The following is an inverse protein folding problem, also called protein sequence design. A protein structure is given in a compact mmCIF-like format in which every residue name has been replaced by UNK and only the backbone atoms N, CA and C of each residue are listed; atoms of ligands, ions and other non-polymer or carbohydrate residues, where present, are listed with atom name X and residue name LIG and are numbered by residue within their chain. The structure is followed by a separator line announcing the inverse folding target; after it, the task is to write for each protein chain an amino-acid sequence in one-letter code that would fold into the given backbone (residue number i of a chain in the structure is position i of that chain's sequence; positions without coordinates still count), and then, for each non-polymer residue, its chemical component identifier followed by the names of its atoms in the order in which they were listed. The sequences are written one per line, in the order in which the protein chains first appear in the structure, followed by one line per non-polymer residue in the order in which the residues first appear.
data_IF_671812769674
#
_entry.id   IF_671812769674
#
_cell.length_a   1.000
_cell.length_b   1.000
_cell.length_c   1.000
_cell.angle_alpha   90.00
_cell.angle_beta   90.00
_cell.angle_gamma   90.00
#
_symmetry.space_group_name_H-M   'P 1'
#
loop_
_entity.id
_entity.type
_entity.pdbx_description
1 polymer ?
#
# COMPACT_ATOMS: atom_id res chain seq x y z
N UNK A 1 -21.81 -92.57 19.00
CA UNK A 1 -21.80 -93.57 17.53
C UNK A 1 -22.28 -92.02 16.68
N UNK A 2 -21.44 -91.80 15.87
CA UNK A 2 -21.85 -90.92 15.02
C UNK A 2 -20.57 -89.78 14.67
N UNK A 3 -20.05 -90.51 13.72
CA UNK A 3 -18.92 -90.09 12.97
C UNK A 3 -19.30 -88.68 12.21
N UNK A 4 -18.04 -87.74 12.50
CA UNK A 4 -17.60 -87.07 12.14
C UNK A 4 -17.14 -86.44 10.64
N UNK A 5 -17.59 -85.52 9.56
CA UNK A 5 -17.00 -85.41 8.38
C UNK A 5 -15.95 -84.09 8.48
N UNK A 6 -14.78 -84.21 8.28
CA UNK A 6 -13.92 -82.99 7.62
C UNK A 6 -14.16 -82.50 6.49
N UNK A 7 -14.47 -81.33 6.39
CA UNK A 7 -14.51 -80.57 5.20
C UNK A 7 -13.14 -79.82 5.01
N UNK A 8 -12.44 -80.23 3.99
CA UNK A 8 -11.27 -79.29 3.52
C UNK A 8 -11.02 -77.74 3.11
N UNK A 9 -9.85 -76.96 3.17
CA UNK A 9 -10.04 -75.38 3.27
C UNK A 9 -10.02 -75.26 1.63
N UNK A 10 -11.05 -74.47 0.93
CA UNK A 10 -10.96 -73.80 0.35
C UNK A 10 -9.68 -72.97 -0.09
N UNK A 11 -9.15 -73.05 -1.26
CA UNK A 11 -7.87 -72.24 -1.76
C UNK A 11 -7.91 -70.51 -2.00
N UNK A 12 -6.86 -69.95 -2.10
CA UNK A 12 -6.84 -68.34 -2.37
C UNK A 12 -7.85 -67.46 -3.38
N UNK A 13 -9.03 -66.92 -3.43
CA UNK A 13 -9.43 -66.33 -4.26
C UNK A 13 -9.11 -65.23 -4.76
N UNK A 14 -8.23 -64.93 -6.26
CA UNK A 14 -8.14 -63.53 -6.47
C UNK A 14 -7.74 -62.07 -6.19
N UNK A 15 -6.60 -61.53 -6.27
CA UNK A 15 -6.17 -60.31 -6.36
C UNK A 15 -7.40 -59.41 -6.63
N UNK A 16 -7.95 -58.90 -5.74
CA UNK A 16 -8.54 -57.47 -5.73
C UNK A 16 -7.38 -56.31 -6.21
N UNK A 17 -7.29 -55.99 -7.81
CA UNK A 17 -6.68 -54.79 -8.26
C UNK A 17 -7.62 -53.55 -7.58
N UNK A 18 -6.85 -53.20 -6.55
CA UNK A 18 -7.68 -51.71 -6.41
C UNK A 18 -6.82 -50.67 -7.36
N UNK A 19 -8.20 -50.51 -8.51
CA UNK A 19 -7.96 -49.40 -9.37
C UNK A 19 -7.63 -48.36 -8.38
N UNK A 20 -6.80 -47.96 -8.55
CA UNK A 20 -6.37 -46.66 -8.34
C UNK A 20 -7.45 -45.55 -8.70
N UNK A 21 -7.99 -44.54 -8.21
CA UNK A 21 -9.17 -43.89 -8.58
C UNK A 21 -8.34 -42.60 -9.22
N UNK A 22 -8.66 -42.34 -10.97
CA UNK A 22 -7.76 -41.63 -11.46
C UNK A 22 -8.61 -39.94 -11.38
N UNK A 23 -9.11 -39.50 -10.45
CA UNK A 23 -9.42 -37.73 -9.83
C UNK A 23 -8.73 -37.41 -8.24
N UNK A 24 -7.89 -37.98 -7.65
CA UNK A 24 -6.59 -37.64 -6.51
C UNK A 24 -5.82 -37.39 -7.69
N UNK A 25 -6.08 -35.87 -8.69
CA UNK A 25 -4.95 -34.83 -8.40
C UNK A 25 -4.33 -34.32 -7.01
N UNK A 26 -3.47 -34.94 -6.60
CA UNK A 26 -2.78 -34.21 -5.56
C UNK A 26 -2.91 -32.87 -6.15
N UNK A 27 -3.09 -32.22 -4.91
CA UNK A 27 -3.76 -30.84 -4.71
C UNK A 27 -2.20 -29.82 -5.16
N UNK A 28 -1.61 -29.75 -6.30
CA UNK A 28 -0.72 -29.42 -6.48
C UNK A 28 -1.06 -27.67 -5.88
N UNK A 29 0.07 -27.59 -4.79
CA UNK A 29 -0.05 -26.22 -4.29
C UNK A 29 -0.42 -24.92 -5.32
N UNK A 30 -1.28 -24.21 -5.43
CA UNK A 30 -1.55 -22.84 -6.25
C UNK A 30 -0.43 -21.64 -5.59
N UNK A 31 0.18 -21.15 -6.88
CA UNK A 31 1.39 -20.41 -6.64
C UNK A 31 1.03 -19.23 -6.90
N UNK A 32 1.23 -18.20 -5.72
CA UNK A 32 0.34 -16.49 -6.03
C UNK A 32 1.86 -16.38 -6.32
N UNK A 33 2.79 -15.24 -7.21
CA UNK A 33 4.02 -14.21 -6.80
C UNK A 33 3.32 -13.11 -7.07
N UNK A 34 3.69 -12.69 -5.95
CA UNK A 34 3.91 -10.98 -5.62
C UNK A 34 5.01 -10.41 -6.49
N UNK A 35 4.94 -9.14 -7.58
CA UNK A 35 5.91 -8.81 -8.24
C UNK A 35 5.94 -7.20 -8.42
N UNK A 36 7.02 -6.92 -7.65
CA UNK A 36 7.28 -5.68 -6.99
C UNK A 36 8.83 -5.17 -7.33
N UNK A 37 9.07 -4.00 -7.09
CA UNK A 37 10.51 -3.41 -7.43
C UNK A 37 11.21 -3.56 -6.51
N UNK A 38 10.55 -3.02 -5.12
CA UNK A 38 11.57 -3.11 -4.00
C UNK A 38 10.97 -3.71 -2.97
N UNK A 39 11.62 -4.36 -2.19
CA UNK A 39 11.66 -5.40 -0.73
C UNK A 39 10.86 -4.90 0.53
N UNK A 40 11.69 -3.35 0.80
CA UNK A 40 11.35 -2.43 1.85
C UNK A 40 9.78 -1.66 1.05
N UNK A 41 9.39 -1.41 -0.03
CA UNK A 41 7.72 -1.18 0.24
C UNK A 41 6.95 -2.56 0.13
N UNK A 42 7.55 -3.76 -0.84
CA UNK A 42 6.37 -4.64 0.37
C UNK A 42 6.28 -4.79 1.50
N UNK A 43 7.49 -5.14 2.14
CA UNK A 43 7.67 -4.95 3.40
C UNK A 43 6.59 -4.22 4.63
N UNK A 44 6.64 -2.81 3.86
CA UNK A 44 6.08 -1.78 4.87
C UNK A 44 4.67 -1.49 4.13
N UNK A 45 4.00 -1.87 2.88
CA UNK A 45 2.42 -2.00 2.71
C UNK A 45 1.99 -3.28 2.26
N UNK A 46 2.48 -4.22 1.95
CA UNK A 46 1.81 -5.42 1.74
C UNK A 46 1.99 -6.76 2.02
N UNK A 47 2.57 -6.59 3.23
CA UNK A 47 2.54 -7.92 4.39
C UNK A 47 1.21 -8.77 4.34
N UNK A 48 0.33 -7.54 4.72
CA UNK A 48 -0.97 -8.68 4.90
C UNK A 48 -1.60 -9.09 3.77
N UNK A 49 -1.37 -9.09 2.88
CA UNK A 49 -1.48 -9.83 1.90
C UNK A 49 -1.18 -11.29 1.31
N UNK A 50 0.36 -11.22 2.11
CA UNK A 50 1.03 -12.91 2.25
C UNK A 50 -0.25 -13.47 3.16
N UNK A 51 -0.75 -13.08 4.23
CA UNK A 51 -1.94 -13.60 5.35
C UNK A 51 -2.97 -14.13 4.53
N UNK A 52 -3.86 -13.22 3.71
CA UNK A 52 -4.48 -12.73 2.74
C UNK A 52 -4.67 -14.42 1.77
N UNK A 53 -3.33 -14.54 0.87
CA UNK A 53 -2.93 -15.24 -0.14
C UNK A 53 -3.14 -16.60 0.35
N UNK A 54 -2.63 -17.09 1.82
CA UNK A 54 -2.81 -18.20 2.54
C UNK A 54 -3.99 -18.63 2.94
N UNK A 55 -4.81 -17.33 3.41
CA UNK A 55 -6.13 -18.17 3.89
C UNK A 55 -7.24 -18.33 2.53
N UNK A 56 -6.83 -17.83 1.03
CA UNK A 56 -6.91 -18.08 0.27
C UNK A 56 -6.92 -19.57 -0.54
N UNK A 57 -5.86 -20.33 0.48
CA UNK A 57 -4.83 -21.83 -0.14
C UNK A 57 -3.57 -21.66 -1.01
N UNK A 58 -3.23 -20.38 -1.34
CA UNK A 58 -2.50 -20.19 -2.03
C UNK A 58 -1.17 -19.59 -1.27
N UNK A 59 0.23 -20.53 -1.93
CA UNK A 59 1.48 -20.75 -1.66
C UNK A 59 2.00 -18.84 -2.13
N UNK A 60 2.68 -17.60 -1.26
CA UNK A 60 2.87 -16.72 -1.47
C UNK A 60 4.51 -16.80 -2.09
N UNK A 61 4.47 -16.07 -2.77
CA UNK A 61 5.89 -15.87 -3.63
C UNK A 61 6.24 -14.28 -3.54
N UNK A 62 6.84 -14.16 -3.35
CA UNK A 62 7.94 -12.44 -3.31
C UNK A 62 8.99 -12.31 -4.32
N UNK A 63 8.72 -11.88 -5.29
CA UNK A 63 10.02 -11.48 -6.28
C UNK A 63 10.05 -10.15 -6.22
N UNK A 64 11.15 -9.46 -5.75
CA UNK A 64 11.52 -8.00 -5.46
C UNK A 64 12.87 -8.02 -5.74
N UNK A 65 13.35 -6.82 -6.20
CA UNK A 65 14.95 -6.31 -5.82
C UNK A 65 15.03 -6.40 -3.99
N UNK A 66 16.01 -7.56 -3.47
CA UNK A 66 16.13 -7.76 -2.10
C UNK A 66 17.23 -7.09 -1.49
N UNK A 67 17.14 -6.47 -0.50
CA UNK A 67 18.04 -5.46 0.34
C UNK A 67 18.20 -5.95 1.61
N UNK A 68 17.25 -5.37 2.43
CA UNK A 68 17.42 -5.24 4.12
C UNK A 68 16.42 -6.11 4.49
N UNK A 69 15.19 -5.84 3.46
CA UNK A 69 13.75 -6.69 4.01
C UNK A 69 13.56 -8.06 3.73
N UNK A 70 13.86 -9.18 3.12
CA UNK A 70 13.51 -10.18 2.27
C UNK A 70 13.79 -11.16 3.81
N UNK A 71 14.23 -11.29 4.33
CA UNK A 71 13.87 -12.19 5.93
C UNK A 71 12.63 -11.81 6.92
N UNK A 72 12.44 -10.63 6.73
CA UNK A 72 11.09 -9.99 7.29
C UNK A 72 9.89 -10.80 6.77
N UNK A 73 9.63 -10.73 5.08
CA UNK A 73 8.74 -11.07 4.14
C UNK A 73 9.04 -12.52 4.32
N UNK A 74 10.07 -13.64 4.61
CA UNK A 74 9.78 -14.80 4.25
C UNK A 74 9.84 -15.02 5.83
N UNK A 75 9.72 -14.15 7.10
CA UNK A 75 9.16 -14.64 8.37
C UNK A 75 7.34 -14.28 8.36
N UNK A 76 7.26 -13.54 7.24
CA UNK A 76 5.47 -13.68 7.50
C UNK A 76 4.84 -14.87 6.84
N UNK A 77 5.75 -15.67 5.95
CA UNK A 77 5.22 -16.95 5.25
C UNK A 77 5.35 -16.78 3.62
N UNK A 78 6.22 -15.85 3.41
CA UNK A 78 6.18 -16.42 2.08
C UNK A 78 7.82 -16.54 1.08
N UNK A 79 7.63 -17.63 0.11
CA UNK A 79 9.04 -17.48 -0.40
C UNK A 79 9.58 -16.40 -1.29
N UNK A 80 10.76 -15.91 -1.02
CA UNK A 80 11.34 -14.41 -1.43
C UNK A 80 12.32 -15.12 -2.59
N UNK A 81 12.38 -14.14 -4.00
CA UNK A 81 13.05 -14.36 -4.85
C UNK A 81 13.65 -13.18 -5.36
N UNK A 82 15.04 -13.42 -5.05
CA UNK A 82 15.89 -12.23 -5.39
C UNK A 82 15.52 -11.74 -7.50
N UNK A 83 14.93 -10.74 -7.43
CA UNK A 83 15.10 -10.21 -8.79
C UNK A 83 15.30 -8.97 -9.25
N UNK A 84 16.67 -8.88 -9.84
CA UNK A 84 17.57 -7.57 -9.96
C UNK A 84 16.92 -6.66 -10.86
N UNK A 85 15.95 -5.74 -11.30
CA UNK A 85 16.11 -4.50 -12.85
C UNK A 85 16.42 -3.45 -12.28
N UNK A 86 17.15 -2.34 -12.87
CA UNK A 86 17.52 -1.15 -12.98
C UNK A 86 16.27 -0.42 -12.75
N UNK A 87 15.51 0.10 -12.22
CA UNK A 87 14.19 1.16 -11.98
C UNK A 87 14.47 2.10 -13.05
N UNK A 88 15.59 2.46 -13.22
CA UNK A 88 16.21 4.07 -14.00
C UNK A 88 16.51 3.35 -15.07
N UNK A 89 16.50 2.33 -16.14
CA UNK A 89 16.71 2.23 -17.21
C UNK A 89 15.82 1.94 -18.20
N UNK A 90 15.92 2.99 -19.27
CA UNK A 90 14.39 3.50 -20.31
C UNK A 90 15.31 2.39 -21.43
N UNK A 91 16.60 2.29 -21.25
CA UNK A 91 16.79 1.13 -22.57
C UNK A 91 16.15 -0.23 -22.49
N UNK A 92 15.80 -0.24 -23.97
CA UNK A 92 14.87 -0.93 -24.34
C UNK A 92 15.14 -2.76 -24.53
N UNK A 93 16.05 -2.81 -24.82
CA UNK A 93 16.92 -4.02 -24.43
C UNK A 93 17.26 -4.90 -23.19
N UNK A 94 17.10 -3.80 -22.43
CA UNK A 94 17.21 -4.31 -20.64
C UNK A 94 16.15 -4.06 -20.33
N UNK A 95 14.97 -3.74 -20.71
CA UNK A 95 13.98 -3.83 -20.08
C UNK A 95 13.05 -5.13 -20.61
N UNK A 96 13.49 -5.60 -22.32
CA UNK A 96 12.89 -6.62 -22.49
C UNK A 96 13.89 -8.12 -22.28
N UNK A 97 15.15 -7.91 -21.74
CA UNK A 97 16.36 -8.89 -21.17
C UNK A 97 15.42 -9.24 -19.86
N UNK A 98 14.95 -8.17 -19.06
CA UNK A 98 14.44 -8.46 -17.53
C UNK A 98 12.93 -8.78 -17.19
N UNK A 99 12.38 -8.88 -18.82
CA UNK A 99 10.58 -9.93 -19.22
C UNK A 99 11.05 -10.87 -19.05
N UNK A 100 12.24 -11.47 -19.89
CA UNK A 100 12.55 -12.83 -20.75
C UNK A 100 12.77 -13.24 -19.39
N UNK A 101 13.76 -13.02 -18.22
CA UNK A 101 14.42 -13.29 -17.47
C UNK A 101 13.18 -13.05 -16.13
N UNK A 102 12.01 -12.52 -16.25
CA UNK A 102 10.59 -12.71 -15.29
C UNK A 102 9.95 -13.84 -15.73
N UNK A 103 10.04 -14.09 -17.24
CA UNK A 103 9.02 -14.95 -17.54
C UNK A 103 9.90 -16.31 -17.31
N UNK A 104 11.11 -16.74 -17.30
CA UNK A 104 11.90 -17.86 -17.09
C UNK A 104 10.81 -18.30 -15.45
N UNK A 105 11.81 -17.35 -14.81
CA UNK A 105 11.64 -17.48 -13.30
C UNK A 105 9.94 -17.94 -13.18
N UNK A 106 8.90 -17.33 -13.53
CA UNK A 106 7.47 -17.62 -13.33
C UNK A 106 7.40 -19.15 -13.63
N UNK A 107 7.78 -19.39 -14.73
CA UNK A 107 7.74 -20.80 -15.56
C UNK A 107 8.64 -21.96 -14.52
N UNK A 108 9.38 -21.49 -14.02
CA UNK A 108 10.26 -22.45 -13.29
C UNK A 108 10.03 -22.74 -11.93
N UNK A 109 9.14 -21.75 -11.36
CA UNK A 109 8.50 -21.71 -10.12
C UNK A 109 7.46 -22.47 -10.00
N UNK A 110 6.46 -22.81 -11.48
CA UNK A 110 5.03 -23.08 -11.30
C UNK A 110 4.34 -22.29 -10.76
N UNK A 111 4.46 -20.88 -11.27
CA UNK A 111 3.97 -19.76 -10.73
C UNK A 111 2.26 -19.63 -11.76
N UNK A 112 1.63 -19.97 -11.28
CA UNK A 112 -0.15 -20.17 -12.12
C UNK A 112 -0.94 -18.61 -12.22
N UNK A 113 -0.66 -17.30 -10.99
CA UNK A 113 -1.08 -16.69 -10.90
C UNK A 113 -0.59 -15.23 -10.05
N UNK A 114 -0.53 -14.35 -10.37
CA UNK A 114 0.50 -13.19 -10.68
C UNK A 114 -0.46 -11.60 -9.49
N UNK A 115 0.09 -11.27 -9.09
CA UNK A 115 0.01 -9.98 -8.12
C UNK A 115 0.81 -9.09 -8.32
N UNK A 116 0.44 -7.89 -9.42
CA UNK A 116 1.59 -6.81 -9.88
C UNK A 116 1.34 -5.48 -9.50
N UNK A 117 2.57 -5.48 -8.56
CA UNK A 117 1.89 -3.88 -7.53
C UNK A 117 2.40 -2.85 -8.17
N UNK A 118 1.83 -1.95 -8.30
CA UNK A 118 2.39 -0.70 -8.78
C UNK A 118 2.40 -0.63 -10.47
N UNK A 119 2.77 0.64 -11.26
CA UNK A 119 2.52 0.74 -12.77
C UNK A 119 4.00 0.11 -13.41
N UNK A 120 4.75 -0.16 -12.94
CA UNK A 120 6.24 -0.74 -13.17
C UNK A 120 5.99 -2.11 -13.55
N UNK A 121 5.69 -2.41 -12.35
CA UNK A 121 5.44 -4.28 -12.02
C UNK A 121 4.07 -4.50 -12.97
N UNK A 122 3.00 -3.73 -13.20
CA UNK A 122 2.17 -4.21 -14.13
C UNK A 122 2.42 -4.03 -15.41
N UNK A 123 3.33 -3.09 -15.79
CA UNK A 123 3.40 -3.13 -16.82
C UNK A 123 4.88 -4.23 -17.58
N UNK A 124 5.80 -4.70 -16.68
CA UNK A 124 7.05 -5.30 -16.78
C UNK A 124 6.53 -6.88 -16.93
N UNK A 125 5.75 -7.09 -15.45
CA UNK A 125 4.82 -8.35 -14.66
C UNK A 125 3.97 -9.13 -16.17
N UNK A 126 3.32 -8.19 -16.85
CA UNK A 126 1.73 -8.41 -17.60
C UNK A 126 2.45 -9.18 -18.78
N UNK A 127 3.48 -8.74 -19.30
CA UNK A 127 4.57 -9.51 -20.36
C UNK A 127 4.64 -10.55 -19.96
N UNK A 128 5.47 -10.45 -19.13
CA UNK A 128 6.22 -11.66 -18.42
C UNK A 128 5.11 -12.59 -17.89
N UNK A 129 4.12 -12.52 -17.39
CA UNK A 129 3.02 -13.48 -17.01
C UNK A 129 2.12 -13.92 -18.72
N UNK A 130 2.51 -13.41 -19.52
CA UNK A 130 1.82 -13.43 -21.12
C UNK A 130 2.59 -14.63 -21.26
N UNK A 131 3.84 -14.08 -21.25
CA UNK A 131 5.04 -15.35 -22.23
C UNK A 131 4.84 -16.48 -21.80
N UNK A 132 4.63 -16.40 -20.03
CA UNK A 132 4.45 -17.60 -19.15
C UNK A 132 3.20 -18.78 -19.00
N UNK A 133 2.30 -17.75 -20.28
CA UNK A 133 1.06 -18.25 -20.38
C UNK A 133 -0.23 -18.31 -19.18
N UNK A 134 0.76 -17.01 -17.88
CA UNK A 134 -0.61 -16.95 -16.63
C UNK A 134 -1.33 -15.51 -17.34
N UNK A 135 -2.77 -15.91 -17.15
CA UNK A 135 -3.98 -15.58 -17.41
C UNK A 135 -4.31 -14.70 -15.97
N UNK A 136 -4.54 -15.38 -15.23
CA UNK A 136 -4.67 -14.83 -13.31
C UNK A 136 -4.09 -13.34 -13.04
N UNK A 137 -4.62 -12.30 -13.46
CA UNK A 137 -3.57 -11.48 -12.46
C UNK A 137 -4.52 -10.40 -11.87
N UNK A 138 -3.50 -9.99 -10.62
CA UNK A 138 -4.21 -8.28 -10.20
C UNK A 138 -3.05 -7.56 -10.53
N UNK A 139 -4.09 -6.65 -10.44
CA UNK A 139 -3.46 -5.01 -11.01
C UNK A 139 -3.63 -4.27 -9.53
N UNK A 140 -2.56 -3.95 -8.65
CA UNK A 140 -2.26 -3.41 -7.40
C UNK A 140 -1.67 -1.74 -7.96
N UNK A 141 -2.83 -0.96 -7.96
CA UNK A 141 -2.08 0.46 -8.18
C UNK A 141 -2.47 1.65 -7.16
N UNK A 142 -1.21 1.13 -6.46
CA UNK A 142 -0.95 2.01 -5.21
C UNK A 142 -0.71 3.40 -5.45
N UNK A 143 -1.78 4.25 -5.78
CA UNK A 143 -1.62 5.90 -6.15
C UNK A 143 -1.09 6.40 -7.48
N UNK A 144 -1.90 6.92 -8.08
CA UNK A 144 -1.86 7.58 -9.34
C UNK A 144 -0.32 8.49 -9.54
N UNK A 145 0.50 8.44 -9.12
CA UNK A 145 1.99 9.17 -9.25
C UNK A 145 2.08 9.99 -10.29
N UNK A 146 2.35 8.89 -11.24
CA UNK A 146 2.81 9.71 -12.56
C UNK A 146 1.69 9.92 -13.67
N UNK A 147 0.22 9.58 -12.96
CA UNK A 147 -0.89 9.95 -13.46
C UNK A 147 -1.28 11.24 -13.08
N UNK A 148 -1.36 11.57 -11.80
CA UNK A 148 -1.77 12.95 -11.07
C UNK A 148 -0.59 14.01 -11.50
N UNK A 149 0.35 13.83 -12.00
CA UNK A 149 1.87 14.80 -11.67
C UNK A 149 1.85 16.10 -12.22
N UNK A 150 1.00 16.08 -13.48
CA UNK A 150 0.43 16.85 -14.37
C UNK A 150 -0.81 17.20 -14.69
N UNK A 151 -1.36 18.11 -14.73
CA UNK A 151 -3.16 18.67 -15.81
C UNK A 151 -2.76 19.18 -16.56
N UNK A 152 -1.60 19.46 -17.37
CA UNK A 152 -1.84 19.84 -18.69
C UNK A 152 -1.92 19.43 -20.20
N UNK A 153 -2.40 19.23 -20.86
CA UNK A 153 -2.48 18.43 -21.77
C UNK A 153 -2.05 17.06 -22.27
N UNK A 154 -0.61 17.43 -21.91
CA UNK A 154 0.44 15.98 -22.35
C UNK A 154 0.26 15.23 -21.44
N UNK A 155 0.00 15.97 -19.82
CA UNK A 155 -0.21 14.96 -18.52
C UNK A 155 -1.79 13.98 -18.87
N UNK A 156 -2.54 15.11 -19.44
CA UNK A 156 -3.55 14.12 -19.29
C UNK A 156 -4.02 13.46 -20.77
N UNK A 157 -3.22 13.09 -21.76
CA UNK A 157 -2.78 12.29 -22.64
C UNK A 157 -2.17 10.72 -22.03
N UNK A 158 -0.86 11.65 -21.53
CA UNK A 158 0.02 10.04 -20.95
C UNK A 158 -0.99 9.10 -20.02
N UNK A 159 -1.85 9.82 -19.39
CA UNK A 159 -2.61 9.23 -18.66
C UNK A 159 -3.49 8.31 -18.81
N UNK A 160 -4.44 8.79 -20.22
CA UNK A 160 -5.05 7.94 -21.03
C UNK A 160 -4.43 7.33 -21.99
N UNK A 161 -3.18 7.20 -22.03
CA UNK A 161 -2.45 6.01 -22.78
C UNK A 161 -2.03 5.02 -21.70
N UNK A 162 -1.77 5.44 -20.75
CA UNK A 162 -1.37 4.29 -19.36
C UNK A 162 -2.60 3.29 -19.11
N UNK A 163 -3.45 4.58 -19.03
CA UNK A 163 -5.13 3.83 -18.56
C UNK A 163 -5.50 2.52 -19.64
N UNK A 164 -5.64 3.21 -20.95
CA UNK A 164 -5.17 2.34 -21.93
C UNK A 164 -4.86 1.52 -21.86
N UNK A 165 -3.58 1.58 -21.71
CA UNK A 165 -2.71 -0.03 -21.72
C UNK A 165 -2.68 -0.77 -20.57
N UNK A 166 -2.80 -0.23 -19.37
CA UNK A 166 -3.17 -1.19 -18.12
C UNK A 166 -4.18 -1.74 -18.32
N UNK A 167 -5.65 -1.30 -18.72
CA UNK A 167 -6.94 -1.93 -18.80
C UNK A 167 -7.01 -2.57 -19.99
N UNK A 168 -7.03 -2.45 -21.20
CA UNK A 168 -7.45 -2.98 -22.71
C UNK A 168 -5.86 -3.70 -23.19
N UNK A 169 -4.64 -3.27 -23.53
CA UNK A 169 -3.87 -4.03 -23.67
C UNK A 169 -3.02 -4.83 -22.73
N UNK A 170 -3.10 -4.69 -21.63
CA UNK A 170 -2.50 -5.82 -20.47
C UNK A 170 -3.40 -6.49 -19.77
N UNK A 171 -4.54 -5.89 -19.40
CA UNK A 171 -5.40 -7.12 -19.17
C UNK A 171 -5.82 -8.32 -19.47
N UNK A 172 -6.52 -9.13 -19.02
CA UNK A 172 -6.71 -10.51 -19.44
C UNK A 172 -8.18 -10.91 -18.79
N UNK A 173 -9.23 -11.52 -19.24
CA UNK A 173 -10.76 -11.74 -19.07
C UNK A 173 -10.54 -12.05 -17.09
N UNK A 174 -9.37 -12.38 -16.90
CA UNK A 174 -9.18 -12.91 -15.42
C UNK A 174 -8.80 -11.54 -14.29
N UNK A 175 -8.51 -10.70 -14.83
CA UNK A 175 -7.41 -9.74 -14.76
C UNK A 175 -8.57 -8.99 -13.25
N UNK A 176 -8.03 -8.76 -12.25
CA UNK A 176 -8.79 -8.39 -11.12
C UNK A 176 -8.12 -7.14 -10.45
N UNK A 177 -8.55 -5.74 -10.10
CA UNK A 177 -8.11 -4.79 -10.16
C UNK A 177 -7.92 -4.08 -8.33
N UNK A 178 -7.13 -3.84 -8.16
CA UNK A 178 -6.88 -3.70 -6.44
C UNK A 178 -6.88 -2.03 -6.25
N UNK A 179 -7.39 -1.29 -5.58
CA UNK A 179 -7.14 0.07 -5.44
C UNK A 179 -7.00 0.53 -4.27
N UNK A 180 -6.83 1.73 -3.44
CA UNK A 180 -6.72 2.45 -2.03
C UNK A 180 -7.32 3.31 -1.80
N UNK A 181 -8.19 3.82 -3.33
CA UNK A 181 -9.26 4.78 -3.06
C UNK A 181 -10.38 5.03 -4.02
N UNK A 182 -11.27 5.30 -4.20
CA UNK A 182 -12.69 5.07 -5.37
C UNK A 182 -12.39 6.27 -6.16
N UNK A 183 -11.98 6.64 -6.19
CA UNK A 183 -11.18 7.92 -7.51
C UNK A 183 -10.38 7.20 -8.34
N UNK A 184 -8.72 6.61 -7.72
CA UNK A 184 -8.12 5.62 -8.84
C UNK A 184 -8.73 5.43 -9.85
N UNK A 185 -9.76 3.99 -9.61
CA UNK A 185 -10.94 3.36 -10.74
C UNK A 185 -11.06 3.89 -11.82
N UNK A 186 -11.77 5.18 -11.02
CA UNK A 186 -12.07 6.29 -12.65
C UNK A 186 -11.21 7.07 -13.53
N UNK A 187 -10.09 7.19 -13.02
CA UNK A 187 -8.75 7.72 -14.00
C UNK A 187 -8.69 6.04 -14.89
N UNK A 188 -8.55 5.36 -14.33
CA UNK A 188 -8.16 4.40 -15.63
C UNK A 188 -9.34 3.51 -15.86
N UNK A 189 -10.48 4.48 -16.10
CA UNK A 189 -11.72 3.93 -16.90
C UNK A 189 -12.62 2.80 -16.26
N UNK A 190 -12.85 2.54 -15.24
CA UNK A 190 -12.84 1.28 -14.41
C UNK A 190 -14.35 1.90 -13.47
N UNK A 191 -15.27 1.32 -13.39
CA UNK A 191 -16.59 1.74 -12.20
C UNK A 191 -15.74 1.07 -10.72
N UNK A 192 -15.89 2.18 -9.66
CA UNK A 192 -15.31 1.43 -8.34
C UNK A 192 -16.65 0.13 -8.02
N UNK A 193 -17.44 0.16 -8.27
CA UNK A 193 -18.35 -0.62 -7.90
C UNK A 193 -18.37 -2.13 -8.55
N UNK A 194 -17.12 -2.19 -10.04
CA UNK A 194 -17.12 -3.64 -10.49
C UNK A 194 -17.10 -4.43 -10.18
N UNK A 195 -17.35 -5.77 -10.40
CA UNK A 195 -17.02 -7.24 -9.74
C UNK A 195 -15.52 -7.58 -9.89
N UNK A 196 -14.85 -6.84 -10.67
CA UNK A 196 -13.12 -6.34 -11.12
C UNK A 196 -12.67 -5.95 -10.25
N UNK A 197 -13.30 -4.66 -9.99
CA UNK A 197 -12.41 -3.69 -8.69
C UNK A 197 -12.37 -4.32 -7.24
N UNK A 198 -11.68 -3.80 -6.78
CA UNK A 198 -11.75 -3.94 -4.95
C UNK A 198 -10.94 -2.76 -4.65
N UNK A 199 -11.26 -2.17 -3.48
CA UNK A 199 -10.85 -1.02 -2.77
C UNK A 199 -10.80 -1.82 -1.49
N UNK A 200 -8.99 -1.44 -1.11
CA UNK A 200 -8.59 -1.69 0.07
C UNK A 200 -8.12 -0.66 0.95
N UNK A 201 -8.15 -0.51 2.19
CA UNK A 201 -8.05 0.82 3.03
C UNK A 201 -6.47 0.87 3.33
N UNK A 202 -5.83 0.47 2.05
CA UNK A 202 -4.25 0.71 2.19
C UNK A 202 -3.58 -0.29 2.87
N UNK A 203 -2.51 0.46 3.45
CA UNK A 203 -1.74 -1.00 4.18
C UNK A 203 -2.00 -1.57 5.52
N UNK A 204 -3.47 -1.36 6.01
CA UNK A 204 -3.87 -1.68 6.72
C UNK A 204 -3.17 -1.06 8.20
N UNK A 205 -3.77 -0.93 9.20
CA UNK A 205 -3.24 -0.49 10.46
C UNK A 205 -3.28 -1.99 11.40
N UNK A 206 -2.70 -2.17 12.77
CA UNK A 206 -2.88 -2.68 13.34
C UNK A 206 -3.10 -2.14 14.83
N UNK A 207 -4.10 -1.86 15.13
CA UNK A 207 -5.38 -0.88 15.93
C UNK A 207 -4.57 -1.32 17.28
N UNK A 208 -4.26 -2.46 17.47
CA UNK A 208 -3.11 -3.13 18.90
C UNK A 208 -1.98 -2.94 19.35
N UNK A 209 -1.08 -2.31 18.26
CA UNK A 209 0.28 -1.44 17.91
C UNK A 209 -0.06 -0.48 17.90
N UNK A 210 -0.77 0.45 17.94
CA UNK A 210 -1.40 1.55 17.34
C UNK A 210 -2.49 2.02 18.22
N UNK A 211 -2.20 2.46 19.20
CA UNK A 211 -3.16 2.59 19.97
C UNK A 211 -2.99 4.17 20.70
N UNK A 212 -4.49 4.59 20.97
CA UNK A 212 -4.16 5.96 21.12
C UNK A 212 -3.27 6.04 22.70
N UNK A 213 -2.99 7.20 22.86
CA UNK A 213 -1.79 7.66 23.93
C UNK A 213 -2.84 9.29 24.57
N UNK A 214 -2.53 9.53 25.44
CA UNK A 214 -2.72 11.16 26.12
C UNK A 214 -2.33 12.20 25.06
N UNK A 215 -3.08 13.12 25.03
CA UNK A 215 -2.89 14.28 24.09
C UNK A 215 -1.47 14.87 25.24
N UNK A 216 -0.34 15.81 24.32
CA UNK A 216 0.40 16.51 25.29
C UNK A 216 -0.55 17.52 25.28
N UNK A 217 0.65 18.44 26.56
CA UNK A 217 -0.06 19.96 27.49
C UNK A 217 0.40 20.74 25.74
N UNK A 218 -1.06 21.57 26.01
CA UNK A 218 -0.84 22.59 24.88
C UNK A 218 -1.52 24.17 25.77
N UNK A 219 -0.88 25.09 25.24
CA UNK A 219 0.25 25.52 24.32
C UNK A 219 1.07 24.71 24.38
N UNK A 220 2.76 24.40 22.97
CA UNK A 220 1.95 24.84 22.35
C UNK A 220 1.54 23.88 21.41
N UNK A 221 0.73 24.36 19.87
CA UNK A 221 0.28 23.03 19.36
C UNK A 221 1.54 22.59 18.43
N UNK A 222 1.54 21.49 18.83
CA UNK A 222 2.72 20.35 18.39
C UNK A 222 2.22 19.59 16.88
N UNK A 223 2.79 19.58 15.88
CA UNK A 223 2.24 19.76 14.51
C UNK A 223 3.51 18.50 14.01
N UNK A 224 3.13 17.34 13.23
CA UNK A 224 3.94 16.33 12.50
C UNK A 224 3.59 15.83 11.21
N UNK A 225 5.14 16.13 10.29
CA UNK A 225 4.54 15.71 9.19
C UNK A 225 5.53 13.97 9.16
N UNK A 226 5.13 13.18 8.82
CA UNK A 226 6.17 11.95 8.41
C UNK A 226 5.90 11.56 7.70
N UNK A 227 7.11 11.78 6.90
CA UNK A 227 6.82 11.26 5.33
C UNK A 227 8.67 11.23 4.86
N UNK A 228 8.36 10.64 3.62
CA UNK A 228 9.96 10.66 2.63
C UNK A 228 10.07 12.24 2.61
N UNK A 229 11.24 12.54 2.88
CA UNK A 229 11.00 14.31 2.40
C UNK A 229 11.25 14.37 0.90
N UNK A 230 10.23 14.51 0.28
CA UNK A 230 9.90 14.90 -1.44
C UNK A 230 8.90 16.00 -1.64
N UNK A 231 9.34 16.75 -2.82
CA UNK A 231 8.25 18.12 -2.72
C UNK A 231 6.94 17.84 -2.89
N UNK A 232 6.51 16.59 -3.56
CA UNK A 232 5.59 15.68 -3.60
C UNK A 232 4.52 15.97 -2.31
N UNK A 233 4.88 15.73 -0.96
CA UNK A 233 4.26 15.72 0.20
C UNK A 233 4.01 17.31 0.63
N UNK A 234 4.89 18.12 0.27
CA UNK A 234 4.38 19.68 0.52
C UNK A 234 5.17 20.37 1.92
N UNK A 235 5.98 19.58 1.93
CA UNK A 235 6.47 19.89 3.25
C UNK A 235 6.99 21.52 3.42
N UNK A 236 7.38 22.02 2.24
CA UNK A 236 7.42 23.64 2.39
C UNK A 236 6.68 23.92 2.62
N UNK A 237 5.13 23.65 1.95
CA UNK A 237 4.04 24.22 2.28
C UNK A 237 3.30 24.31 3.73
N UNK A 238 3.80 23.01 4.53
CA UNK A 238 3.62 23.50 5.87
C UNK A 238 4.55 24.13 7.21
N UNK A 239 5.64 24.17 6.45
CA UNK A 239 6.93 25.19 6.58
C UNK A 239 6.75 26.69 6.43
N UNK A 240 6.02 27.20 5.26
CA UNK A 240 5.69 28.12 4.62
C UNK A 240 4.30 28.87 5.75
N UNK A 241 3.34 27.89 5.62
CA UNK A 241 2.01 28.08 6.71
C UNK A 241 2.91 28.27 8.56
N UNK A 242 2.88 27.20 8.59
CA UNK A 242 3.36 27.74 10.04
C UNK A 242 4.14 28.87 10.92
N UNK A 243 5.31 29.12 9.44
CA UNK A 243 5.76 30.49 10.24
C UNK A 243 4.92 31.73 9.66
N UNK A 244 4.17 31.86 8.54
CA UNK A 244 2.72 32.96 8.30
C UNK A 244 1.91 32.55 10.34
N UNK A 245 1.34 31.47 10.26
CA UNK A 245 0.83 31.31 11.55
C UNK A 245 1.41 31.86 12.78
N UNK A 246 2.95 31.20 12.91
CA UNK A 246 3.26 32.25 14.37
C UNK A 246 3.72 33.41 13.84
N UNK A 247 3.40 34.26 12.53
CA UNK A 247 3.69 35.40 12.87
C UNK A 247 2.53 36.30 13.09
N UNK A 248 1.41 35.72 13.31
CA UNK A 248 0.20 36.27 14.40
C UNK A 248 0.02 35.71 14.89
N UNK A 249 1.17 35.33 15.89
CA UNK A 249 1.72 35.14 17.41
C UNK A 249 0.87 33.48 17.48
N UNK A 250 0.63 33.22 17.12
CA UNK A 250 0.19 31.39 17.02
C UNK A 250 0.96 30.63 17.93
N UNK A 251 1.02 30.09 18.57
CA UNK A 251 2.28 29.10 19.09
C UNK A 251 2.37 27.44 18.63
N UNK A 252 2.57 27.55 17.58
CA UNK A 252 2.76 26.40 17.04
C UNK A 252 4.22 25.50 16.67
N UNK A 253 4.73 24.41 16.61
CA UNK A 253 5.61 23.74 17.03
C UNK A 253 5.28 23.24 15.35
N UNK A 254 6.13 22.72 14.45
CA UNK A 254 6.18 21.36 13.44
C UNK A 254 7.42 20.79 13.31
N UNK A 255 7.18 19.30 13.29
CA UNK A 255 8.00 18.36 13.91
C UNK A 255 8.44 17.72 12.25
N UNK A 256 9.61 17.59 11.48
CA UNK A 256 9.46 17.17 10.07
C UNK A 256 10.41 15.54 10.36
N UNK A 257 9.81 14.31 10.46
CA UNK A 257 9.87 13.10 10.39
C UNK A 257 10.31 12.12 9.01
N UNK A 258 11.32 11.98 8.82
CA UNK A 258 12.04 11.28 7.63
C UNK A 258 13.05 11.71 7.27
N UNK A 259 13.76 11.41 6.18
CA UNK A 259 14.89 11.42 4.98
C UNK A 259 14.39 11.75 3.43
N UNK A 260 15.19 11.94 3.22
CA UNK A 260 15.42 12.72 1.11
C UNK A 260 15.88 11.51 1.26
N UNK A 261 14.76 11.25 -0.44
CA UNK A 261 14.95 9.85 -0.71
C UNK A 261 16.05 10.27 -1.78
N UNK A 262 17.04 9.41 -1.76
CA UNK A 262 18.24 9.70 -2.98
C UNK A 262 18.26 9.82 -4.20
N UNK A 263 17.23 8.50 -4.47
CA UNK A 263 17.17 7.93 -5.39
C UNK A 263 15.74 8.59 -6.19
N UNK A 264 15.29 9.71 -5.59
CA UNK A 264 14.06 10.72 -6.39
C UNK A 264 14.91 11.81 -6.73
N UNK A 265 13.88 12.26 -8.09
CA UNK A 265 15.18 13.28 -8.65
C UNK A 265 14.03 14.67 -7.56
N UNK A 266 12.91 14.47 -7.38
CA UNK A 266 12.09 15.11 -6.30
C UNK A 266 12.16 15.07 -4.95
N UNK A 267 13.66 14.91 -5.04
CA UNK A 267 14.09 14.95 -2.86
C UNK A 267 13.86 16.13 -2.78
N UNK A 268 13.90 16.83 -1.08
CA UNK A 268 14.38 17.57 -0.68
C UNK A 268 15.42 17.83 0.03
N UNK A 269 16.90 18.29 0.02
CA UNK A 269 17.82 18.03 -0.04
C UNK A 269 17.88 18.55 1.50
N UNK A 270 18.82 17.58 1.89
CA UNK A 270 19.02 17.97 3.54
C UNK A 270 19.91 19.50 4.01
N UNK A 271 20.55 20.05 2.98
CA UNK A 271 20.61 20.79 3.08
C UNK A 271 19.53 22.32 3.23
N UNK A 272 18.67 21.60 2.51
CA UNK A 272 17.21 22.42 2.81
C UNK A 272 16.97 22.20 4.20
N UNK A 273 16.46 20.86 4.19
CA UNK A 273 16.25 20.83 5.64
C UNK A 273 16.31 21.28 6.70
N UNK A 274 17.96 21.05 6.91
CA UNK A 274 18.88 21.82 7.97
C UNK A 274 18.46 23.35 7.92
N UNK A 275 18.19 23.73 6.42
CA UNK A 275 17.82 25.34 6.58
C UNK A 275 16.84 25.62 7.63
N UNK A 276 15.19 24.88 7.24
CA UNK A 276 14.54 24.89 7.55
C UNK A 276 13.92 24.82 9.25
N UNK A 277 15.39 23.84 9.72
CA UNK A 277 15.07 23.90 11.28
C UNK A 277 16.27 24.71 11.84
N UNK A 278 16.37 25.81 11.61
CA UNK A 278 16.70 27.50 11.46
C UNK A 278 15.91 28.14 12.23
N UNK A 279 14.82 27.92 11.70
CA UNK A 279 13.34 28.79 11.85
C UNK A 279 12.83 27.98 12.90
N UNK A 280 12.36 29.53 13.26
CA UNK A 280 12.18 29.16 15.35
C UNK A 280 10.31 28.22 15.01
N UNK A 281 10.58 27.03 16.30
CA UNK A 281 9.39 26.52 16.09
C UNK A 281 9.25 25.33 14.78
N UNK A 282 10.30 25.10 14.04
CA UNK A 282 10.27 24.11 13.16
C UNK A 282 11.61 23.17 13.22
N UNK A 283 11.57 21.63 13.05
CA UNK A 283 12.71 21.06 13.51
C UNK A 283 12.40 19.93 12.59
N UNK A 284 13.85 19.81 11.91
CA UNK A 284 13.76 18.68 11.26
C UNK A 284 14.47 17.28 12.05
N UNK A 285 13.85 15.82 12.52
CA UNK A 285 14.10 15.41 13.08
C UNK A 285 14.68 13.88 12.44
N UNK A 286 14.54 13.83 11.13
CA UNK A 286 15.50 12.66 10.43
C UNK A 286 14.56 11.21 10.69
N UNK A 287 14.79 10.09 10.79
CA UNK A 287 14.20 9.12 10.06
C UNK A 287 13.38 8.96 11.41
N UNK A 288 12.63 8.15 11.97
CA UNK A 288 11.84 7.65 13.47
C UNK A 288 11.50 6.29 13.18
N UNK A 289 12.12 5.51 13.66
CA UNK A 289 11.59 3.95 13.60
C UNK A 289 10.74 3.14 14.48
N UNK A 290 10.26 4.54 15.82
CA UNK A 290 8.52 4.22 15.70
C UNK A 290 7.98 5.18 15.94
N UNK A 291 6.68 4.86 15.31
CA UNK A 291 5.43 6.37 14.51
C UNK A 291 5.16 6.11 15.63
N UNK A 292 4.60 4.96 16.58
CA UNK A 292 3.78 5.51 17.73
C UNK A 292 4.53 6.48 18.97
N UNK A 293 5.36 6.54 18.97
CA UNK A 293 6.78 7.18 20.03
C UNK A 293 6.47 8.73 19.21
N UNK A 294 6.08 9.26 17.76
CA UNK A 294 6.12 10.45 17.08
C UNK A 294 4.68 11.01 17.79
N UNK A 295 3.32 10.29 17.63
CA UNK A 295 2.27 10.52 17.06
C UNK A 295 2.34 10.43 19.03
N UNK A 296 2.79 10.47 19.70
CA UNK A 296 2.79 10.49 21.39
C UNK A 296 3.09 12.00 21.84
N UNK A 297 3.86 12.75 21.35
CA UNK A 297 4.46 13.73 21.15
C UNK A 297 3.51 15.20 20.45
N UNK A 298 2.78 14.63 19.54
CA UNK A 298 1.95 15.55 18.64
C UNK A 298 0.79 15.82 18.75
N UNK A 299 -0.12 16.49 18.11
CA UNK A 299 -1.80 16.57 18.49
C UNK A 299 -1.82 16.23 17.25
N UNK A 300 -1.62 16.75 16.07
CA UNK A 300 -1.64 17.06 14.74
C UNK A 300 -0.67 16.51 13.84
N UNK A 301 -1.50 15.50 12.70
CA UNK A 301 -0.57 14.89 11.88
C UNK A 301 -1.03 16.07 10.79
N UNK A 302 0.13 16.47 9.77
CA UNK A 302 -0.25 17.10 8.61
C UNK A 302 0.52 16.88 7.39
N UNK A 303 0.08 16.47 6.33
CA UNK A 303 0.30 16.20 5.41
C UNK A 303 -0.16 16.41 3.96
N UNK A 304 0.04 17.48 3.51
CA UNK A 304 0.02 19.12 2.52
C UNK A 304 -0.02 18.67 1.31
N UNK A 305 -0.19 16.97 0.70
CA UNK A 305 0.62 16.52 -0.15
C UNK A 305 -0.13 17.07 -1.77
N UNK A 306 0.60 17.10 -2.48
CA UNK A 306 0.39 17.77 -4.02
C UNK A 306 -0.48 16.90 -4.80
N UNK A 307 -0.42 15.45 -4.44
CA UNK A 307 -0.79 14.57 -5.43
C UNK A 307 -0.23 13.02 -5.50
N UNK A 308 -0.90 12.13 -5.82
CA UNK A 308 -0.03 11.34 -6.17
C UNK A 308 -0.18 10.08 -4.90
N UNK A 309 -0.89 10.33 -4.02
CA UNK A 309 -1.54 9.71 -3.05
C UNK A 309 -2.34 7.84 -3.64
N UNK A 310 -2.26 7.04 -3.10
CA UNK A 310 -2.80 5.73 -3.19
C UNK A 310 -3.67 6.23 -1.60
N UNK A 311 -3.50 5.48 -0.79
CA UNK A 311 -3.37 5.90 1.02
C UNK A 311 -2.47 6.09 2.10
N UNK A 312 -2.32 7.58 2.36
CA UNK A 312 -0.87 7.48 3.07
C UNK A 312 -1.27 6.74 4.27
N UNK A 313 -0.41 6.32 4.53
CA UNK A 313 -0.13 5.34 5.66
C UNK A 313 -0.34 6.28 6.73
N UNK A 314 0.95 7.53 6.53
CA UNK A 314 1.10 8.32 8.14
C UNK A 314 -0.27 8.66 8.45
N UNK A 315 -1.26 9.24 7.85
CA UNK A 315 -2.63 9.22 8.33
C UNK A 315 -3.54 8.17 8.79
N UNK A 316 -3.44 6.87 8.68
CA UNK A 316 -4.27 5.75 9.21
C UNK A 316 -3.21 5.91 10.31
N UNK A 317 -1.96 6.21 10.77
CA UNK A 317 -1.30 5.57 11.36
C UNK A 317 -1.51 6.78 12.82
N UNK A 318 -1.49 8.00 12.48
CA UNK A 318 -1.65 8.98 13.38
C UNK A 318 -3.06 9.01 13.90
N UNK A 319 -4.26 8.80 12.53
CA UNK A 319 -5.70 8.17 13.51
C UNK A 319 -5.61 7.48 14.33
N UNK A 320 -5.17 5.94 14.06
CA UNK A 320 -4.83 5.19 14.82
C UNK A 320 -4.08 5.33 16.84
N UNK A 321 -3.18 6.32 16.56
CA UNK A 321 -3.16 7.40 18.14
C UNK A 321 -3.98 8.08 18.08
N UNK A 322 -5.02 8.04 17.96
CA UNK A 322 -5.54 9.11 18.05
C UNK A 322 -5.73 10.81 18.12
N UNK A 323 -4.92 10.71 17.08
CA UNK A 323 -4.45 12.33 16.69
C UNK A 323 -5.55 12.37 15.02
N UNK A 324 -5.46 13.85 15.63
CA UNK A 324 -6.63 14.56 14.58
C UNK A 324 -5.62 15.00 13.02
N UNK A 325 -6.19 15.23 12.07
CA UNK A 325 -5.17 14.94 10.89
C UNK A 325 -5.46 16.53 9.98
N UNK A 326 -4.73 17.12 9.47
CA UNK A 326 -4.76 18.15 8.39
C UNK A 326 -4.04 17.85 7.27
N UNK A 327 -4.86 17.51 6.19
CA UNK A 327 -4.54 17.27 4.65
C UNK A 327 -5.15 18.06 3.42
N UNK A 328 -4.58 17.80 2.63
CA UNK A 328 -4.92 18.61 1.24
C UNK A 328 -6.03 17.48 0.49
N UNK A 329 -7.16 18.52 -0.43
CA UNK A 329 -8.00 17.61 -0.75
C UNK A 329 -7.68 16.93 -2.46
N UNK A 330 -6.81 15.89 -2.35
CA UNK A 330 -5.97 14.69 -3.37
C UNK A 330 -7.06 13.77 -2.60
N UNK A 331 -7.17 12.29 -3.92
CA UNK A 331 -7.58 11.42 -3.80
C UNK A 331 -7.68 10.49 -2.54
N UNK A 332 -6.09 10.33 -2.24
CA UNK A 332 -5.96 9.36 -1.50
C UNK A 332 -5.78 10.09 0.04
N UNK A 333 -5.94 11.35 0.47
CA UNK A 333 -5.87 11.80 1.36
C UNK A 333 -7.67 12.22 1.89
N UNK A 334 -8.42 12.51 1.10
CA UNK A 334 -9.65 13.14 1.06
C UNK A 334 -10.73 11.73 0.85
N UNK A 335 -10.04 10.77 0.71
CA UNK A 335 -10.93 8.75 0.80
C UNK A 335 -10.59 8.57 2.18
N UNK A 336 -9.72 9.39 3.02
CA UNK A 336 -9.75 8.99 4.35
C UNK A 336 -10.21 9.79 5.27
N UNK A 337 -9.43 10.75 5.11
CA UNK A 337 -10.29 12.10 5.92
C UNK A 337 -11.66 12.77 5.86
N UNK A 338 -12.24 12.97 6.17
CA UNK A 338 -14.06 13.38 6.22
C UNK A 338 -13.32 14.77 7.13
N UNK A 339 -13.87 16.26 6.36
CA UNK A 339 -13.34 17.34 6.27
C UNK A 339 -14.26 18.20 7.90
N UNK A 340 -13.65 18.63 8.81
CA UNK A 340 -14.62 18.85 9.62
C UNK A 340 -14.93 17.80 10.85
N UNK A 341 -14.41 16.72 10.34
CA UNK A 341 -15.18 15.30 11.08
C UNK A 341 -13.52 14.84 11.69
N UNK A 342 -12.87 14.22 10.75
CA UNK A 342 -11.51 13.58 11.17
C UNK A 342 -10.35 14.63 11.24
N UNK A 343 -10.66 15.54 11.23
CA UNK A 343 -9.73 16.92 10.72
C UNK A 343 -9.75 17.98 9.65
N UNK A 344 -8.93 18.42 9.40
CA UNK A 344 -9.41 19.49 7.94
C UNK A 344 -8.70 19.29 6.87
N UNK A 345 -9.25 19.44 6.03
CA UNK A 345 -8.93 19.16 4.31
C UNK A 345 -9.01 20.63 3.63
N UNK A 346 -7.52 21.09 3.44
CA UNK A 346 -7.53 22.23 2.35
C UNK A 346 -7.18 21.98 0.81
N UNK A 347 -7.43 23.10 -0.06
CA UNK A 347 -7.04 22.72 -1.27
C UNK A 347 -5.28 22.95 -1.27
N UNK A 348 -4.59 21.54 -2.17
CA UNK A 348 -3.77 21.42 -2.31
C UNK A 348 -2.66 22.59 -3.03
N UNK A 349 -1.68 23.05 -2.55
CA UNK A 349 -1.03 24.15 -3.26
C UNK A 349 -1.57 25.70 -2.84
N UNK A 350 -2.22 25.34 -1.60
CA UNK A 350 -2.72 27.00 -1.38
C UNK A 350 -2.51 26.97 0.34
N UNK A 351 -1.14 27.66 0.68
CA UNK A 351 -0.23 28.16 1.81
C UNK A 351 -1.59 28.81 2.88
N UNK A 352 -2.29 29.66 2.46
CA UNK A 352 -3.37 30.45 2.70
C UNK A 352 -4.49 29.45 3.71
N UNK A 353 -4.92 28.94 2.90
CA UNK A 353 -5.79 27.43 3.22
C UNK A 353 -5.27 26.58 4.47
N UNK A 354 -3.77 26.45 4.95
CA UNK A 354 -3.41 25.33 5.43
C UNK A 354 -3.08 25.85 6.77
N UNK A 355 -2.66 27.59 6.44
CA UNK A 355 -2.33 28.52 7.57
C UNK A 355 -3.71 28.96 8.64
N UNK A 356 -4.62 29.07 7.64
CA UNK A 356 -5.81 29.60 8.03
C UNK A 356 -6.63 27.63 9.31
N UNK A 357 -6.25 26.62 8.79
CA UNK A 357 -6.77 25.30 8.87
C UNK A 357 -5.45 25.35 10.70
N UNK A 358 -3.88 25.49 10.48
CA UNK A 358 -3.57 25.70 11.47
C UNK A 358 -4.07 26.70 12.92
N UNK A 359 -4.38 27.60 12.36
CA UNK A 359 -4.96 28.84 12.89
C UNK A 359 -6.20 28.16 13.81
N UNK A 360 -6.99 28.01 13.06
CA UNK A 360 -8.34 27.50 13.50
C UNK A 360 -8.11 26.17 14.76
N UNK A 361 -7.38 25.25 14.42
CA UNK A 361 -6.80 23.87 15.41
C UNK A 361 -6.22 24.89 16.62
N UNK A 362 -5.47 26.12 16.63
CA UNK A 362 -4.96 26.20 17.89
C UNK A 362 -5.82 26.90 18.39
N UNK A 363 -6.46 28.32 18.06
CA UNK A 363 -7.36 28.94 18.39
C UNK A 363 -8.70 27.75 19.43
N UNK A 364 -9.38 26.91 18.61
CA UNK A 364 -10.09 26.25 19.04
C UNK A 364 -9.38 24.17 19.79
N UNK A 365 -8.74 24.58 20.82
CA UNK A 365 -7.86 23.02 21.37
C UNK A 365 -8.75 21.57 21.07
N UNK A 366 -9.84 21.78 21.58
CA UNK A 366 -10.87 21.05 21.29
C UNK A 366 -11.49 19.95 20.50
N UNK A 367 -11.11 20.68 19.65
CA UNK A 367 -10.92 20.25 17.84
C UNK A 367 -10.11 18.64 18.01
N UNK A 368 -8.63 19.49 18.23
CA UNK A 368 -8.17 18.38 18.21
C UNK A 368 -8.37 16.28 18.53
N UNK A 369 -8.78 16.75 19.83
CA UNK A 369 -9.47 15.52 20.56
C UNK A 369 -10.68 14.97 19.72
N UNK A 370 -11.85 16.21 19.33
CA UNK A 370 -12.54 15.56 18.84
C UNK A 370 -12.39 14.53 17.45
N UNK A 371 -11.31 15.26 16.92
CA UNK A 371 -10.94 14.47 15.14
C UNK A 371 -10.08 13.12 15.32
N UNK A 372 -9.49 13.66 16.59
CA UNK A 372 -8.69 12.22 17.00
C UNK A 372 -9.66 10.99 16.92
N UNK A 373 -10.38 11.45 17.94
CA UNK A 373 -11.43 10.24 18.53
C UNK A 373 -12.15 9.81 17.38
N UNK A 374 -12.81 10.52 16.18
CA UNK A 374 -13.23 10.46 15.03
C UNK A 374 -12.59 9.80 14.21
N UNK A 375 -11.36 10.09 13.63
CA UNK A 375 -9.95 9.31 13.27
C UNK A 375 -9.98 8.03 13.14
N UNK A 376 -9.81 7.89 14.35
CA UNK A 376 -9.19 6.57 15.33
C UNK A 376 -10.79 5.50 15.07
N UNK A 377 -11.84 5.65 15.43
CA UNK A 377 -13.00 5.02 14.83
C UNK A 377 -13.39 5.00 13.39
N UNK A 378 -12.59 5.80 12.52
CA UNK A 378 -13.00 5.32 10.78
C UNK A 378 -11.89 4.24 10.67
N UNK A 379 -10.40 4.29 11.37
CA UNK A 379 -9.29 3.36 11.13
C UNK A 379 -10.19 1.90 11.62
N UNK A 380 -10.83 1.74 13.09
CA UNK A 380 -11.32 0.69 13.72
C UNK A 380 -12.30 0.04 12.56
N UNK A 381 -12.99 0.59 12.17
CA UNK A 381 -14.35 0.23 10.84
C UNK A 381 -13.89 0.52 9.76
N UNK A 382 -12.90 -0.29 9.05
CA UNK A 382 -12.33 -1.02 7.68
C UNK A 382 -11.24 -0.41 7.24
N UNK A 383 -9.86 -0.23 8.19
CA UNK A 383 -8.68 0.21 7.17
C UNK A 383 -7.66 -0.50 8.72
N UNK A 384 -8.24 -2.06 9.69
CA UNK A 384 -7.32 -2.56 9.90
C UNK A 384 -6.71 -3.86 8.86
N UNK A 385 -5.87 -3.87 9.57
CA UNK A 385 -5.04 -4.86 9.28
C UNK A 385 -5.87 -6.32 8.66
N UNK A 386 -6.95 -6.40 9.34
CA UNK A 386 -7.88 -7.74 9.52
C UNK A 386 -8.75 -7.12 8.35
N UNK A 387 -8.98 -5.89 8.03
CA UNK A 387 -10.08 -5.48 6.71
C UNK A 387 -9.62 -6.12 4.96
N UNK A 388 -7.98 -5.32 5.45
CA UNK A 388 -7.18 -5.55 4.09
C UNK A 388 -7.22 -7.00 3.83
N UNK A 389 -6.95 -7.90 4.94
CA UNK A 389 -6.95 -9.61 4.36
C UNK A 389 -8.30 -10.28 4.21
N UNK A 390 -9.24 -9.43 5.02
CA UNK A 390 -10.76 -10.39 4.23
C UNK A 390 -11.17 -9.86 3.17
N UNK A 391 -10.64 -7.98 2.92
CA UNK A 391 -11.22 -7.60 1.27
C UNK A 391 -9.69 -8.57 0.25
N UNK A 392 -8.83 -8.52 0.09
CA UNK A 392 -7.96 -9.35 -0.75
C UNK A 392 -7.98 -10.73 -0.36
N UNK A 393 -8.39 -11.31 0.57
CA UNK A 393 -8.62 -12.88 0.61
C UNK A 393 -10.05 -13.12 -0.69
N UNK A 394 -10.94 -12.25 -0.12
CA UNK A 394 -12.61 -12.48 -1.21
C UNK A 394 -12.13 -12.07 -2.94
N UNK A 395 -10.58 -11.49 -3.15
CA UNK A 395 -10.91 -10.99 -4.58
C UNK A 395 -9.85 -12.64 -5.09
N UNK A 396 -9.01 -13.06 -4.09
CA UNK A 396 -8.14 -14.50 -4.80
C UNK A 396 -9.27 -15.33 -4.52
N UNK A 397 -10.31 -15.12 -3.60
CA UNK A 397 -11.19 -16.12 -3.64
C UNK A 397 -12.38 -16.26 -5.09
N UNK A 398 -12.42 -15.11 -5.33
CA UNK A 398 -12.88 -14.73 -7.00
C UNK A 398 -12.54 -15.29 -8.14
N UNK A 399 -10.73 -15.69 -8.59
CA UNK A 399 -10.51 -16.57 -9.74
C UNK A 399 -10.60 -17.65 -9.68
N UNK A 400 -11.19 -18.04 -8.14
CA UNK A 400 -11.69 -19.93 -8.44
C UNK A 400 -13.00 -20.11 -8.19
N UNK A 401 -13.93 -19.08 -8.49
CA UNK A 401 -15.43 -18.82 -8.70
C UNK A 401 -16.35 -18.35 -10.36
#
# INVERSE_FOLDING_TARGET
MGVGRRAMPEGPGSDGLIRADPHTRSSESRKLAFIVTEDWFFASHFLPMIRAARDAGLEPVVIARVREHGDRIAEAGARVIAFEADRRSLNPFAILGSIARMAAILRRENIDRVHLIALRSIIVGSVAASLAGIGKRVFAVTGGGVLTARTDGVGRLSAWTLAFLVKDVLATGSTQYLFENRDDPVRFGLHPDSPRVTIVGGAGIDPDRLRPSPMPGMPPLKVAIVARMVWSKGVDLAVEAVQRARARGAAIELSLYGAPDEHNPKAISQATLRSWSRIDGIAWMGVSRDVRAVWEKHHLACLPSRGGEGLPRTLLEAAACGRGLLTTDVPGCRSFVRNDIDGLVVAPNDVSALEDALMTVWAEPDRVGRYGASARGRVENGYTVDDVVAATTALYVRWDA
#
